data_IF_415059365840
#
_entry.id   IF_415059365840
#
_cell.length_a   1.000
_cell.length_b   1.000
_cell.length_c   1.000
_cell.angle_alpha   90.00
_cell.angle_beta   90.00
_cell.angle_gamma   90.00
#
_symmetry.space_group_name_H-M   'P 1'
#
loop_
_entity.id
_entity.type
_entity.pdbx_description
1 polymer ?
#
# COMPACT_ATOMS: atom_id res chain seq x y z
N UNK A 1 -6.11 13.87 -0.82
CA UNK A 1 -5.14 14.02 -0.11
C UNK A 1 -3.92 13.61 -1.32
N UNK A 2 -3.77 12.98 -2.58
CA UNK A 2 -3.19 12.14 -3.32
C UNK A 2 -3.89 12.92 -4.65
N UNK A 3 -3.30 13.52 -5.96
CA UNK A 3 -3.61 13.85 -6.83
C UNK A 3 -2.73 13.80 -8.15
N UNK A 4 -3.40 13.32 -9.17
CA UNK A 4 -2.16 12.98 -10.24
C UNK A 4 -2.92 13.54 -11.09
N UNK A 5 -2.46 14.83 -12.03
CA UNK A 5 -2.61 15.04 -13.13
C UNK A 5 -1.89 15.32 -14.51
N UNK A 6 -2.53 14.05 -15.31
CA UNK A 6 -2.49 13.81 -16.62
C UNK A 6 -1.24 13.29 -16.59
N UNK A 7 -0.78 12.59 -15.80
CA UNK A 7 1.12 12.08 -14.96
C UNK A 7 0.92 10.81 -16.42
N UNK A 8 1.70 10.89 -17.28
CA UNK A 8 2.55 10.07 -17.82
C UNK A 8 3.80 9.18 -17.37
N UNK A 9 3.89 8.34 -17.42
CA UNK A 9 6.01 7.80 -17.11
C UNK A 9 5.91 6.43 -18.20
N UNK A 10 6.91 6.88 -19.17
CA UNK A 10 7.29 6.18 -19.90
C UNK A 10 9.07 5.34 -19.32
N UNK A 11 9.18 4.51 -19.55
CA UNK A 11 10.71 3.45 -19.15
C UNK A 11 11.19 3.25 -20.39
N UNK A 12 12.76 4.38 -20.88
CA UNK A 12 13.26 4.46 -21.92
C UNK A 12 12.64 4.70 -23.03
N UNK A 13 12.68 3.60 -24.15
CA UNK A 13 12.22 3.34 -25.90
C UNK A 13 10.57 2.87 -25.29
N UNK A 14 10.38 1.78 -24.81
CA UNK A 14 9.25 1.04 -24.26
C UNK A 14 8.13 2.11 -24.48
N UNK A 15 6.72 1.08 -24.56
CA UNK A 15 5.39 1.55 -24.52
C UNK A 15 5.32 1.85 -23.02
N UNK A 16 4.38 2.88 -22.86
CA UNK A 16 4.63 3.73 -21.40
C UNK A 16 3.83 3.00 -20.37
N UNK A 17 4.32 3.40 -18.89
CA UNK A 17 3.80 2.15 -18.13
C UNK A 17 2.55 2.77 -17.84
N UNK A 18 2.18 4.31 -17.66
CA UNK A 18 0.89 4.87 -17.39
C UNK A 18 0.86 6.03 -18.14
N UNK A 19 -0.51 6.22 -19.09
CA UNK A 19 -0.87 7.52 -19.81
C UNK A 19 -1.70 7.92 -18.98
N UNK A 20 -1.68 9.58 -19.27
CA UNK A 20 -2.64 10.28 -19.11
C UNK A 20 -3.61 10.06 -17.80
N UNK A 21 -3.07 9.80 -16.73
CA UNK A 21 -3.31 9.38 -15.49
C UNK A 21 -3.94 10.55 -14.63
N UNK A 22 -5.26 10.87 -14.53
CA UNK A 22 -5.98 11.27 -13.85
C UNK A 22 -7.00 10.82 -12.49
N UNK A 23 -5.86 11.24 -11.43
CA UNK A 23 -6.74 10.63 -10.27
C UNK A 23 -6.64 11.09 -8.81
N UNK A 24 -7.54 11.18 -8.14
CA UNK A 24 -7.32 11.76 -6.83
C UNK A 24 -7.85 10.99 -5.98
N UNK A 25 -6.75 10.34 -4.71
CA UNK A 25 -6.90 9.87 -3.70
C UNK A 25 -7.21 10.74 -2.21
N UNK A 26 -8.64 10.32 -1.79
CA UNK A 26 -9.11 11.37 -0.92
C UNK A 26 -8.56 10.86 0.43
N UNK A 27 -8.81 12.16 1.33
CA UNK A 27 -8.06 12.10 2.72
C UNK A 27 -8.58 10.61 3.55
N UNK A 28 -8.07 10.46 4.24
CA UNK A 28 -8.95 9.37 4.97
C UNK A 28 -9.57 8.44 5.11
N UNK A 29 -9.24 7.67 3.66
CA UNK A 29 -9.91 6.71 3.02
C UNK A 29 -8.95 5.86 2.17
N UNK A 30 -9.27 4.68 2.30
CA UNK A 30 -8.96 3.51 1.52
C UNK A 30 -9.22 3.35 -0.02
N UNK A 31 -7.71 3.66 -0.66
CA UNK A 31 -8.15 3.27 -1.89
C UNK A 31 -7.67 2.26 -2.21
N UNK A 32 -8.22 1.25 -3.21
CA UNK A 32 -7.53 -0.03 -3.65
C UNK A 32 -7.59 0.17 -5.17
N UNK A 33 -5.95 0.46 -5.46
CA UNK A 33 -5.68 0.48 -6.65
C UNK A 33 -5.40 -1.46 -7.68
N UNK A 34 -6.33 -1.94 -8.36
CA UNK A 34 -6.34 -3.37 -8.65
C UNK A 34 -6.14 -3.21 -10.45
N UNK A 35 -5.88 -4.62 -10.92
CA UNK A 35 -6.14 -4.51 -12.30
C UNK A 35 -4.85 -5.83 -12.56
N UNK A 36 -4.90 -5.88 -13.91
CA UNK A 36 -3.81 -7.29 -14.48
C UNK A 36 -2.55 -6.80 -13.99
N UNK A 37 -1.15 -8.02 -13.86
CA UNK A 37 -0.22 -7.63 -13.80
C UNK A 37 0.78 -6.90 -14.11
N UNK A 38 1.58 -5.88 -14.27
CA UNK A 38 2.17 -4.73 -15.34
C UNK A 38 1.63 -3.73 -16.27
N UNK A 39 0.08 -3.52 -15.36
CA UNK A 39 -0.82 -2.35 -15.52
C UNK A 39 -0.34 -1.44 -14.81
N UNK A 40 1.11 -1.17 -14.23
CA UNK A 40 0.97 0.13 -13.69
C UNK A 40 0.64 0.73 -12.37
N UNK A 41 0.24 -0.19 -11.36
CA UNK A 41 0.09 -0.22 -10.28
C UNK A 41 1.24 0.34 -9.08
N UNK A 42 1.86 -0.55 -9.16
CA UNK A 42 3.26 -0.34 -8.21
C UNK A 42 3.77 0.89 -8.90
N UNK A 43 3.96 1.25 -10.18
CA UNK A 43 4.84 2.22 -11.04
C UNK A 43 3.97 3.79 -10.13
N UNK A 44 2.77 3.56 -9.56
CA UNK A 44 1.86 4.69 -9.23
C UNK A 44 2.23 4.69 -7.76
N UNK A 45 1.86 3.65 -6.59
CA UNK A 45 2.88 3.94 -5.41
C UNK A 45 4.59 4.97 -5.65
N UNK A 46 5.52 4.21 -6.81
CA UNK A 46 6.37 4.75 -6.79
C UNK A 46 6.92 6.50 -6.99
N UNK A 47 6.18 6.77 -7.55
CA UNK A 47 5.45 8.03 -8.06
C UNK A 47 5.16 9.10 -6.61
N UNK A 48 4.26 8.60 -6.26
CA UNK A 48 3.63 9.16 -5.03
C UNK A 48 4.92 9.31 -3.85
N UNK A 49 5.79 8.56 -3.64
CA UNK A 49 6.88 8.38 -2.92
C UNK A 49 8.02 9.02 -2.73
N UNK A 50 8.02 9.33 -4.47
CA UNK A 50 9.37 10.32 -5.34
C UNK A 50 10.39 9.31 -5.68
N UNK A 51 10.14 7.72 -5.89
CA UNK A 51 11.37 6.91 -6.36
C UNK A 51 11.44 6.62 -7.74
N UNK A 52 10.20 7.26 -8.42
CA UNK A 52 10.30 7.69 -10.13
C UNK A 52 9.98 8.98 -9.92
N UNK A 53 10.46 9.95 -10.95
CA UNK A 53 9.83 11.19 -11.85
C UNK A 53 8.48 10.57 -13.02
N UNK A 54 7.45 11.59 -12.83
CA UNK A 54 6.84 11.29 -14.25
C UNK A 54 7.38 11.80 -15.05
N UNK A 55 7.19 11.40 -16.40
CA UNK A 55 7.73 11.83 -17.93
C UNK A 55 7.25 13.32 -18.17
N UNK A 56 5.90 13.25 -17.77
CA UNK A 56 4.99 14.20 -17.90
C UNK A 56 3.36 14.36 -17.06
N UNK A 57 2.84 15.85 -16.84
CA UNK A 57 2.52 15.86 -15.98
C UNK A 57 2.69 16.22 -13.84
N UNK A 58 2.02 15.93 -13.22
CA UNK A 58 2.18 16.54 -11.92
C UNK A 58 1.70 15.37 -10.70
N UNK A 59 2.50 15.13 -9.87
CA UNK A 59 2.08 14.52 -8.56
C UNK A 59 1.97 15.23 -7.71
N UNK A 60 1.07 15.67 -6.67
CA UNK A 60 0.82 16.10 -5.42
C UNK A 60 0.55 15.16 -4.27
N UNK A 61 1.04 15.64 -3.49
CA UNK A 61 0.86 14.50 -1.92
C UNK A 61 0.66 15.95 -1.03
N UNK A 62 -0.28 16.11 -0.08
CA UNK A 62 -1.13 17.26 0.89
C UNK A 62 -0.98 18.11 0.34
N UNK A 63 -1.07 18.69 -1.19
CA UNK A 63 -1.58 19.84 -1.52
C UNK A 63 -0.01 20.13 -1.87
N UNK A 64 1.11 19.74 -2.14
CA UNK A 64 2.15 19.94 -2.82
C UNK A 64 3.23 19.19 -3.47
N UNK A 65 3.25 20.00 -4.64
CA UNK A 65 3.97 18.77 -5.73
C UNK A 65 5.49 17.90 -5.42
N UNK A 66 5.12 16.68 -5.58
CA UNK A 66 6.09 15.75 -5.01
C UNK A 66 7.65 16.10 -6.17
N UNK A 67 8.61 16.35 -5.43
CA UNK A 67 10.44 17.07 -6.40
C UNK A 67 11.12 16.64 -5.19
N UNK A 68 12.18 16.20 -5.97
CA UNK A 68 13.48 16.19 -5.52
C UNK A 68 13.65 16.97 -4.15
N UNK A 69 13.68 18.17 -4.10
CA UNK A 69 13.82 19.10 -3.35
C UNK A 69 12.97 18.40 -1.55
N UNK A 70 11.96 18.50 -1.52
CA UNK A 70 11.06 17.79 -0.64
C UNK A 70 10.64 16.12 -0.61
N UNK A 71 11.36 15.26 -1.11
CA UNK A 71 11.32 14.15 -0.86
C UNK A 71 11.68 12.94 0.54
N UNK A 72 12.07 14.01 0.86
CA UNK A 72 13.17 13.58 2.54
C UNK A 72 12.09 13.52 3.34
N UNK A 73 11.42 14.96 3.10
CA UNK A 73 10.46 15.37 4.50
C UNK A 73 9.13 14.52 3.65
N UNK A 74 8.61 14.29 2.58
CA UNK A 74 7.88 13.88 2.04
C UNK A 74 7.75 12.12 3.07
N UNK A 75 8.86 11.55 2.28
CA UNK A 75 8.78 10.25 3.16
C UNK A 75 8.79 9.69 4.66
N UNK A 76 9.26 10.78 4.95
CA UNK A 76 9.04 10.57 6.42
C UNK A 76 7.60 10.58 7.07
N UNK A 77 6.75 11.19 6.39
CA UNK A 77 5.27 10.94 6.41
C UNK A 77 3.92 10.24 5.82
N UNK A 78 5.11 9.22 5.09
CA UNK A 78 4.76 8.22 4.33
C UNK A 78 5.46 6.84 4.70
N UNK A 79 4.15 5.93 5.16
CA UNK A 79 4.82 4.53 5.63
C UNK A 79 4.26 3.53 4.37
N UNK A 80 5.56 2.75 4.26
CA UNK A 80 5.29 2.33 2.68
C UNK A 80 5.94 0.56 2.97
N UNK A 81 4.52 -0.28 3.01
CA UNK A 81 4.89 -1.77 2.95
C UNK A 81 5.22 -2.16 1.71
N UNK A 82 6.49 -2.57 1.10
CA UNK A 82 6.75 -3.45 -0.18
C UNK A 82 6.28 -4.54 -0.42
N UNK A 83 6.26 -5.05 -1.69
CA UNK A 83 6.06 -6.16 -1.88
C UNK A 83 6.85 -7.14 -1.08
N UNK A 84 6.50 -8.54 -0.70
CA UNK A 84 7.02 -9.36 0.24
C UNK A 84 7.68 -8.86 2.25
N UNK A 85 7.36 -7.94 2.35
CA UNK A 85 7.72 -7.21 3.40
C UNK A 85 8.75 -6.22 3.40
N UNK A 86 10.23 -6.70 2.40
CA UNK A 86 11.03 -6.03 2.37
C UNK A 86 11.87 -5.57 3.67
N UNK A 87 12.01 -6.84 4.78
CA UNK A 87 12.51 -6.78 6.16
C UNK A 87 14.05 -7.34 5.76
N UNK A 88 15.08 -6.41 6.83
CA UNK A 88 16.18 -6.64 6.31
C UNK A 88 16.87 -8.06 7.58
N UNK A 89 17.37 -9.29 6.90
CA UNK A 89 17.52 -10.35 7.22
C UNK A 89 18.18 -10.41 8.73
N UNK A 90 19.36 -9.57 8.49
CA UNK A 90 20.16 -9.28 9.31
C UNK A 90 19.69 -8.71 10.68
N UNK A 91 18.62 -8.32 10.83
CA UNK A 91 17.90 -7.32 11.52
C UNK A 91 16.86 -8.07 12.56
N UNK A 92 16.83 -7.73 13.76
CA UNK A 92 15.55 -8.15 14.11
C UNK A 92 14.54 -7.76 14.10
N UNK A 93 13.14 -8.18 14.60
CA UNK A 93 11.62 -7.43 14.39
C UNK A 93 12.05 -6.60 14.91
N UNK A 94 12.35 -6.21 16.02
CA UNK A 94 12.82 -4.93 16.67
C UNK A 94 13.53 -4.09 15.94
N UNK A 95 14.71 -3.85 15.53
CA UNK A 95 15.01 -3.60 14.88
C UNK A 95 15.18 -3.03 13.60
N UNK A 96 14.42 -3.83 12.65
CA UNK A 96 13.32 -3.52 11.59
C UNK A 96 12.34 -2.63 11.34
N UNK A 97 11.47 -2.87 12.85
CA UNK A 97 10.47 -1.73 13.25
C UNK A 97 11.30 -0.20 13.34
N UNK A 98 12.16 -0.42 14.48
CA UNK A 98 12.87 0.95 14.92
C UNK A 98 13.78 2.04 13.72
N UNK A 99 14.83 0.85 13.12
CA UNK A 99 15.10 1.41 12.16
C UNK A 99 15.41 2.82 11.96
N UNK A 100 14.10 3.62 11.49
CA UNK A 100 14.05 4.93 11.21
C UNK A 100 13.72 5.91 12.12
N UNK A 101 13.38 5.27 13.34
CA UNK A 101 13.26 6.24 14.75
C UNK A 101 14.51 6.12 15.46
N UNK A 102 15.13 5.47 15.60
CA UNK A 102 16.74 5.38 15.34
C UNK A 102 17.63 6.36 14.69
N UNK A 103 17.26 6.00 13.61
CA UNK A 103 18.33 7.49 12.69
C UNK A 103 17.71 8.52 12.75
N UNK A 104 16.79 8.93 12.93
CA UNK A 104 15.75 10.17 13.49
C UNK A 104 16.28 10.56 14.86
N UNK A 105 16.91 9.64 15.62
CA UNK A 105 17.31 10.01 16.84
C UNK A 105 16.23 10.24 17.65
N UNK A 106 15.53 9.67 18.09
CA UNK A 106 13.88 9.65 18.51
C UNK A 106 14.50 9.15 19.81
N UNK A 107 14.21 9.48 20.74
CA UNK A 107 14.21 8.85 22.19
C UNK A 107 13.90 7.30 22.37
N UNK A 108 14.63 6.85 22.95
CA UNK A 108 14.63 5.46 23.60
C UNK A 108 13.15 5.06 23.96
N UNK A 109 12.93 5.93 25.34
CA UNK A 109 11.70 6.45 25.83
C UNK A 109 10.52 6.14 24.51
N UNK A 110 10.45 6.94 23.89
CA UNK A 110 9.63 7.32 22.62
C UNK A 110 9.21 6.01 21.95
N UNK A 111 10.64 5.23 21.58
CA UNK A 111 10.55 4.36 20.46
C UNK A 111 9.86 3.06 21.39
N UNK A 112 10.46 3.11 22.44
CA UNK A 112 9.71 1.63 23.02
C UNK A 112 8.41 1.92 23.73
N UNK A 113 7.78 2.89 23.66
CA UNK A 113 6.78 3.86 24.47
C UNK A 113 5.40 3.01 22.68
N UNK A 114 5.90 3.56 21.63
CA UNK A 114 5.65 3.47 20.17
C UNK A 114 6.00 1.74 19.61
N UNK A 115 6.62 1.24 20.40
CA UNK A 115 6.80 -0.15 19.59
C UNK A 115 5.74 -0.80 20.60
N UNK A 116 5.71 -0.54 21.90
CA UNK A 116 4.32 -1.18 22.83
C UNK A 116 2.73 -1.55 22.20
N UNK A 117 2.83 0.38 21.97
CA UNK A 117 1.46 0.48 21.16
C UNK A 117 1.21 -0.09 19.86
N UNK A 118 2.30 -0.43 19.04
CA UNK A 118 2.36 -1.13 17.63
C UNK A 118 2.47 -2.56 17.91
N UNK A 119 2.86 -3.14 19.00
CA UNK A 119 2.53 -4.65 19.26
C UNK A 119 1.26 -4.49 19.80
N UNK A 120 0.40 -4.10 20.36
CA UNK A 120 -0.89 -4.12 20.66
C UNK A 120 -1.91 -3.82 19.55
N UNK A 121 -1.53 -3.07 18.53
CA UNK A 121 -2.23 -2.37 17.58
C UNK A 121 -2.08 -3.53 16.75
N UNK A 122 -1.43 -4.01 16.43
CA UNK A 122 -1.21 -5.00 14.85
C UNK A 122 -1.44 -6.55 15.54
N UNK A 123 -1.57 -7.19 16.95
CA UNK A 123 -1.69 -8.37 17.43
C UNK A 123 -0.03 -9.02 17.12
N UNK A 124 0.85 -8.26 17.39
CA UNK A 124 2.18 -9.11 17.33
C UNK A 124 2.27 -9.19 18.89
N UNK A 125 3.10 -10.41 19.09
CA UNK A 125 3.46 -11.00 20.41
C UNK A 125 4.99 -10.23 20.61
N UNK A 126 4.84 -9.79 21.65
CA UNK A 126 6.59 -8.75 22.26
C UNK A 126 7.50 -9.96 22.60
N UNK A 127 7.10 -11.45 22.87
CA UNK A 127 8.42 -12.25 22.71
C UNK A 127 9.35 -12.29 21.51
N UNK A 128 8.43 -12.23 20.48
CA UNK A 128 8.92 -12.66 18.90
C UNK A 128 9.77 -11.02 18.18
N UNK A 129 10.10 -9.89 19.03
CA UNK A 129 11.02 -8.75 18.69
C UNK A 129 12.10 -8.63 17.92
N UNK A 130 12.61 -10.22 19.41
CA UNK A 130 14.06 -10.12 19.26
C UNK A 130 14.63 -11.95 18.13
N UNK A 131 13.38 -11.73 17.49
CA UNK A 131 13.55 -12.51 16.22
C UNK A 131 14.11 -12.35 14.65
N UNK A 132 14.35 -12.58 14.15
CA UNK A 132 15.02 -12.46 12.68
C UNK A 132 13.90 -12.74 12.09
N UNK A 133 13.63 -12.18 10.86
CA UNK A 133 12.64 -12.82 9.98
C UNK A 133 12.74 -14.12 9.59
N UNK A 134 13.58 -14.72 9.22
CA UNK A 134 13.99 -16.24 8.67
C UNK A 134 12.96 -17.30 9.71
N UNK A 135 13.00 -16.73 11.12
CA UNK A 135 12.25 -17.41 12.46
C UNK A 135 11.05 -16.82 12.87
N UNK A 136 10.62 -15.81 11.38
CA UNK A 136 8.71 -15.61 11.67
C UNK A 136 8.23 -16.18 10.73
N UNK A 137 6.45 -16.81 10.98
CA UNK A 137 5.69 -17.25 9.94
C UNK A 137 5.81 -15.94 8.66
N UNK A 138 4.81 -16.33 7.49
CA UNK A 138 4.83 -15.38 6.44
C UNK A 138 3.34 -14.01 7.38
N UNK A 139 2.66 -14.40 8.12
CA UNK A 139 2.09 -13.29 8.81
C UNK A 139 3.12 -12.67 10.05
N UNK A 140 3.67 -12.87 10.74
CA UNK A 140 4.54 -12.40 11.55
C UNK A 140 5.06 -11.47 11.06
N UNK A 141 6.19 -11.80 9.82
CA UNK A 141 6.72 -10.96 9.04
C UNK A 141 5.97 -9.68 8.09
N UNK A 142 5.02 -10.09 7.65
CA UNK A 142 3.80 -8.89 7.55
C UNK A 142 3.07 -7.88 8.81
N UNK A 143 3.25 -8.52 9.87
CA UNK A 143 3.42 -7.49 10.77
C UNK A 143 4.45 -6.77 11.27
N UNK A 144 5.39 -7.26 10.94
CA UNK A 144 6.54 -6.28 11.52
C UNK A 144 6.82 -5.49 10.66
N UNK A 145 6.54 -5.44 9.05
CA UNK A 145 6.82 -4.57 8.04
C UNK A 145 5.77 -3.45 7.92
N UNK A 146 4.16 -4.19 8.43
CA UNK A 146 3.05 -2.60 8.95
C UNK A 146 3.46 -2.18 9.94
N UNK A 147 4.08 -2.38 11.81
CA UNK A 147 4.75 -1.80 12.43
C UNK A 147 5.85 -0.97 11.85
N UNK A 148 6.51 -1.45 11.13
CA UNK A 148 8.10 -0.58 10.87
C UNK A 148 7.42 0.86 9.58
N UNK A 149 6.23 0.18 9.40
CA UNK A 149 5.83 1.62 7.94
C UNK A 149 5.30 2.25 8.82
N UNK A 150 4.33 1.74 9.98
CA UNK A 150 3.71 3.03 11.15
C UNK A 150 4.58 3.44 11.97
N UNK A 151 5.76 2.89 12.18
CA UNK A 151 6.48 3.45 13.48
C UNK A 151 7.11 5.39 13.76
N UNK A 152 7.00 5.69 12.67
CA UNK A 152 6.75 7.18 12.12
C UNK A 152 5.36 8.07 12.34
N UNK A 153 4.28 7.72 12.80
CA UNK A 153 2.78 8.06 12.45
C UNK A 153 2.87 8.94 11.50
N UNK A 154 2.67 7.90 10.13
CA UNK A 154 2.86 8.38 8.98
C UNK A 154 1.53 8.93 8.52
N UNK A 155 1.25 9.84 7.93
CA UNK A 155 -0.39 10.58 7.18
C UNK A 155 -0.80 9.58 6.22
N UNK A 156 0.24 8.88 5.70
CA UNK A 156 -0.48 8.17 4.31
C UNK A 156 0.17 6.92 4.27
N UNK A 157 -0.21 6.02 4.15
CA UNK A 157 0.41 4.30 4.34
C UNK A 157 -0.03 3.89 3.11
N UNK A 158 0.68 3.37 1.91
CA UNK A 158 0.73 2.98 0.85
C UNK A 158 1.16 1.11 1.08
N UNK A 159 0.80 0.44 0.51
CA UNK A 159 0.58 -1.08 0.80
C UNK A 159 1.07 -1.84 -0.73
N UNK A 160 2.12 -2.36 -1.03
CA UNK A 160 2.00 -2.93 -2.71
C UNK A 160 1.98 -4.68 -2.07
N UNK A 161 0.85 -4.93 -2.55
CA UNK A 161 0.65 -6.53 -2.18
C UNK A 161 0.60 -7.41 -0.70
N UNK A 162 0.08 -6.71 0.37
CA UNK A 162 0.79 -7.03 1.68
C UNK A 162 0.24 -8.19 1.55
N UNK A 163 -0.75 -9.23 0.99
CA UNK A 163 -1.16 -10.36 1.51
C UNK A 163 -0.67 -11.56 0.11
N UNK A 164 -0.05 -10.75 -0.85
CA UNK A 164 -0.29 -11.95 -1.55
C UNK A 164 1.28 -13.04 -1.39
N UNK A 165 1.50 -13.09 -0.71
CA UNK A 165 2.59 -14.35 -0.36
C UNK A 165 1.95 -15.09 0.64
N UNK A 166 1.08 -14.87 1.27
CA UNK A 166 0.41 -16.14 2.27
C UNK A 166 -0.33 -17.02 2.06
N UNK A 167 -0.18 -17.89 2.71
CA UNK A 167 -1.48 -19.12 2.47
C UNK A 167 -2.79 -18.52 2.79
N UNK A 168 -4.13 -19.17 2.23
CA UNK A 168 -4.89 -18.60 2.60
C UNK A 168 -6.07 -18.55 3.90
N UNK A 169 -5.29 -19.28 4.99
CA UNK A 169 -6.12 -18.93 5.93
C UNK A 169 -5.28 -18.26 6.87
N UNK A 170 -4.20 -17.89 6.59
CA UNK A 170 -3.57 -16.56 7.65
C UNK A 170 -3.88 -15.52 6.60
N UNK A 171 -4.07 -15.34 5.00
CA UNK A 171 -4.53 -14.25 4.39
C UNK A 171 -5.66 -13.95 5.07
N UNK A 172 -6.76 -14.32 4.95
CA UNK A 172 -8.19 -14.03 5.46
C UNK A 172 -8.21 -13.42 7.14
N UNK A 173 -6.92 -14.32 7.80
CA UNK A 173 -7.24 -13.63 9.40
C UNK A 173 -6.70 -12.36 9.36
N UNK A 174 -5.66 -11.76 8.62
CA UNK A 174 -4.74 -10.77 8.14
C UNK A 174 -5.85 -9.75 7.20
N UNK A 175 -6.35 -10.07 6.22
CA UNK A 175 -7.57 -9.24 6.00
C UNK A 175 -8.31 -8.69 7.14
N UNK A 176 -8.61 -9.35 7.89
CA UNK A 176 -9.49 -9.09 8.90
C UNK A 176 -8.91 -8.07 10.32
N UNK A 177 -7.64 -8.30 10.01
CA UNK A 177 -7.05 -7.58 11.30
C UNK A 177 -6.32 -5.89 10.31
N UNK A 178 -6.13 -6.38 8.88
CA UNK A 178 -5.74 -5.10 8.46
C UNK A 178 -7.25 -3.92 8.63
N UNK A 179 -8.23 -4.47 8.19
CA UNK A 179 -9.57 -3.73 8.33
C UNK A 179 -9.99 -3.06 9.46
N UNK A 180 -9.27 -3.77 10.66
CA UNK A 180 -9.57 -3.19 11.94
C UNK A 180 -8.72 -1.91 12.31
N UNK A 181 -7.16 -2.38 11.73
CA UNK A 181 -5.79 -1.22 11.75
C UNK A 181 -6.65 0.01 11.22
N UNK A 182 -7.20 0.09 9.91
CA UNK A 182 -7.49 0.63 8.92
C UNK A 182 -8.59 1.64 9.83
N UNK A 183 -9.35 1.20 10.03
CA UNK A 183 -10.59 1.87 10.70
C UNK A 183 -9.94 2.75 12.03
N UNK A 184 -9.13 2.01 12.85
CA UNK A 184 -8.20 2.76 13.85
C UNK A 184 -7.31 4.19 13.20
N UNK A 185 -6.67 3.55 12.49
CA UNK A 185 -5.79 4.80 12.38
C UNK A 185 -6.17 5.95 11.42
N UNK A 186 -7.22 5.81 11.05
CA UNK A 186 -8.19 6.99 10.14
C UNK A 186 -7.14 7.59 9.12
N UNK A 187 -6.37 6.94 8.89
CA UNK A 187 -4.91 7.57 7.52
C UNK A 187 -5.49 7.72 6.34
N UNK A 188 -4.91 8.08 5.09
CA UNK A 188 -5.54 7.84 4.14
C UNK A 188 -4.28 6.64 3.51
N UNK A 189 -5.29 5.60 3.07
CA UNK A 189 -4.59 4.53 2.45
C UNK A 189 -4.28 3.99 1.39
N UNK A 190 -3.60 3.69 0.31
CA UNK A 190 -3.27 3.40 -0.83
C UNK A 190 -3.09 1.82 -0.44
N UNK A 191 -3.73 1.01 -1.66
CA UNK A 191 -3.49 -0.60 -1.33
C UNK A 191 -3.43 -0.78 -2.67
N UNK A 192 -2.62 -1.49 -3.13
CA UNK A 192 -2.68 -2.24 -4.53
C UNK A 192 -2.58 -3.70 -4.03
N UNK A 193 -3.24 -4.20 -5.08
CA UNK A 193 -3.81 -6.12 -4.78
C UNK A 193 -4.03 -6.39 -6.29
N UNK A 194 -3.80 -7.97 -6.57
CA UNK A 194 -4.35 -8.09 -7.72
C UNK A 194 -6.03 -9.16 -7.26
N UNK A 195 -6.61 -8.63 -6.04
CA UNK A 195 -7.29 -10.14 -5.42
C UNK A 195 -9.02 -8.62 -5.19
N UNK A 196 -9.58 -9.00 -6.55
CA UNK A 196 -10.80 -8.89 -5.87
C UNK A 196 -11.79 -8.31 -4.72
N UNK A 197 -11.66 -9.45 -4.14
CA UNK A 197 -12.22 -9.57 -2.98
C UNK A 197 -11.86 -8.89 -1.85
N UNK A 198 -10.14 -8.51 -1.33
CA UNK A 198 -9.33 -8.40 -0.86
C UNK A 198 -9.55 -6.62 -1.16
N UNK A 199 -9.73 -6.12 -2.20
CA UNK A 199 -10.22 -4.98 -2.86
C UNK A 199 -11.45 -4.44 -2.07
N UNK A 200 -12.46 -5.15 -2.79
CA UNK A 200 -13.27 -4.87 -2.36
C UNK A 200 -13.73 -4.89 -0.85
N UNK A 201 -13.50 -5.91 0.30
CA UNK A 201 -13.21 -6.02 1.32
C UNK A 201 -12.83 -4.55 2.35
N UNK A 202 -11.10 -4.15 1.87
CA UNK A 202 -10.49 -3.25 2.76
C UNK A 202 -10.85 -1.88 1.88
N UNK A 203 -11.59 -1.85 0.41
CA UNK A 203 -11.20 -0.25 -0.22
C UNK A 203 -13.00 0.53 0.02
N UNK A 204 -12.57 1.43 0.16
CA UNK A 204 -13.73 2.58 0.14
C UNK A 204 -13.92 3.45 -1.38
N UNK A 205 -12.68 3.16 -2.17
CA UNK A 205 -12.78 3.03 -3.63
C UNK A 205 -12.07 2.68 -4.65
N UNK A 206 -12.51 1.51 -5.67
CA UNK A 206 -11.73 1.11 -6.21
C UNK A 206 -11.53 2.09 -7.21
N UNK A 207 -10.01 1.20 -7.69
CA UNK A 207 -9.96 2.04 -8.83
C UNK A 207 -8.93 0.85 -9.93
N UNK A 208 -9.79 0.33 -10.79
CA UNK A 208 -9.47 -0.69 -11.99
C UNK A 208 -8.24 -0.16 -12.91
N UNK A 209 -7.01 -0.60 -13.54
CA UNK A 209 -6.02 -0.53 -13.91
C UNK A 209 -6.44 -1.49 -15.51
N UNK A 210 -5.98 -1.06 -16.75
CA UNK A 210 -5.21 -1.53 -17.59
C UNK A 210 -4.44 -1.07 -18.68
N UNK A 211 -3.70 -1.56 -19.42
CA UNK A 211 -2.36 -1.06 -20.27
C UNK A 211 -2.36 0.38 -19.46
N UNK A 212 -2.00 0.33 -18.50
CA UNK A 212 -1.16 2.12 -17.97
C UNK A 212 -2.71 3.23 -17.57
N UNK A 213 -3.79 2.77 -17.84
CA UNK A 213 -4.80 3.61 -17.33
C UNK A 213 -5.93 3.25 -16.76
N UNK A 214 -6.41 4.35 -16.01
CA UNK A 214 -7.65 3.86 -15.64
C UNK A 214 -8.75 3.34 -16.43
N UNK A 215 -9.28 2.48 -15.90
CA UNK A 215 -10.42 2.03 -16.93
C UNK A 215 -11.62 2.48 -16.25
N UNK A 216 -12.17 2.11 -14.69
CA UNK A 216 -12.95 2.86 -13.90
C UNK A 216 -12.76 2.98 -12.87
N UNK A 217 -13.39 4.03 -11.88
CA UNK A 217 -12.95 4.29 -10.50
C UNK A 217 -14.50 4.52 -9.83
N UNK A 218 -14.65 3.93 -8.50
CA UNK A 218 -15.65 4.13 -7.62
C UNK A 218 -15.69 2.66 -6.33
N UNK A 219 -17.08 2.54 -6.10
CA UNK A 219 -17.19 1.27 -5.19
C UNK A 219 -17.35 0.23 -5.71
N UNK A 220 -17.43 -0.32 -5.03
CA UNK A 220 -17.50 -2.00 -5.84
C UNK A 220 -18.75 -1.90 -6.44
N UNK A 221 -19.79 -1.90 -6.06
CA UNK A 221 -21.31 -1.58 -6.82
C UNK A 221 -21.05 -1.50 -8.16
N UNK A 222 -20.23 0.20 -7.78
CA UNK A 222 -20.23 0.59 -9.18
C UNK A 222 -19.44 -0.02 -10.41
N UNK A 223 -18.57 -0.63 -10.10
CA UNK A 223 -18.07 -1.53 -11.25
C UNK A 223 -18.76 -2.89 -11.38
N UNK A 224 -19.27 -3.17 -10.62
CA UNK A 224 -20.33 -4.44 -10.83
C UNK A 224 -21.45 -4.39 -11.40
N UNK A 225 -22.06 -3.11 -11.29
CA UNK A 225 -23.87 -2.86 -11.62
C UNK A 225 -23.30 -2.16 -13.02
N UNK A 226 -22.70 -1.60 -12.64
CA UNK A 226 -22.15 -0.25 -13.99
C UNK A 226 -20.82 -0.22 -14.61
N UNK A 227 -20.48 -1.34 -15.19
CA UNK A 227 -19.30 -1.23 -15.69
C UNK A 227 -19.06 -0.39 -16.96
N UNK A 228 -18.14 0.42 -17.04
CA UNK A 228 -17.90 1.53 -18.02
C UNK A 228 -17.28 0.97 -19.30
N UNK A 229 -17.26 -0.16 -19.24
CA UNK A 229 -16.28 -1.03 -20.49
C UNK A 229 -16.11 -2.94 -19.92
N UNK A 230 -16.40 -3.57 -21.50
CA UNK A 230 -16.07 -4.74 -21.53
C UNK A 230 -15.24 -5.58 -20.80
N UNK A 231 -14.11 -5.12 -20.80
CA UNK A 231 -12.78 -5.49 -20.00
C UNK A 231 -13.48 -5.22 -18.43
N UNK A 232 -13.62 -4.07 -17.62
CA UNK A 232 -14.27 -3.83 -16.26
C UNK A 232 -15.12 -5.32 -16.07
N UNK A 233 -16.11 -5.55 -16.96
CA UNK A 233 -17.45 -6.38 -16.78
C UNK A 233 -16.54 -8.37 -16.72
N UNK A 234 -15.46 -8.29 -17.59
CA UNK A 234 -14.43 -9.64 -17.68
C UNK A 234 -13.90 -9.73 -16.16
N UNK A 235 -13.39 -8.70 -16.19
CA UNK A 235 -12.28 -8.77 -15.20
C UNK A 235 -13.00 -9.22 -13.91
N UNK A 236 -14.19 -8.47 -13.04
CA UNK A 236 -14.86 -8.66 -12.07
C UNK A 236 -15.38 -10.13 -12.30
N UNK A 237 -16.09 -10.86 -13.31
CA UNK A 237 -16.33 -11.96 -14.02
C UNK A 237 -15.48 -13.03 -13.42
N UNK A 238 -14.47 -13.21 -14.03
CA UNK A 238 -13.14 -13.72 -14.04
C UNK A 238 -12.98 -13.93 -12.29
N UNK A 239 -12.64 -12.98 -11.56
CA UNK A 239 -12.18 -13.13 -10.25
C UNK A 239 -13.41 -13.67 -9.29
N UNK A 240 -14.46 -13.90 -9.69
CA UNK A 240 -15.49 -14.41 -8.99
C UNK A 240 -16.33 -15.77 -8.86
N UNK A 241 -15.40 -16.20 -10.29
CA UNK A 241 -15.38 -17.68 -10.54
C UNK A 241 -14.02 -18.87 -9.81
N UNK A 242 -13.12 -17.96 -9.41
CA UNK A 242 -12.56 -18.52 -8.56
C UNK A 242 -12.46 -18.09 -7.39
N UNK A 243 -13.43 -17.68 -6.65
CA UNK A 243 -14.09 -17.36 -5.48
C UNK A 243 -15.84 -18.26 -5.26
N UNK A 244 -16.39 -18.93 -5.73
CA UNK A 244 -17.03 -19.93 -6.26
C UNK A 244 -16.88 -21.48 -6.33
N UNK A 245 -15.46 -21.46 -6.14
CA UNK A 245 -14.99 -23.30 -5.95
C UNK A 245 -14.15 -23.41 -5.16
#
# INVERSE_FOLDING_TARGET
MIKFRAVTKQFGEGPPALVDIDLEVPARKTTALIGPSGCGKSTLLRLIIGLLEPTSGAVEVAGRTVTPAEILELRRRVGYVIQDGGLFPHLTARENITLMAQHLRSSASEINARLAELCELTRFASQNLDRYPVELSGGQRQRVSLMRALMLKPELLLLDEPLGALDPLVRARLQYDLKEIFAQLAQTIVLVTHDMAEAAFLGDTLVLMNEGRIAQQGRFDDLRERPASAFVSEFINAQRGLAAL
#
